data_IF_658207446610
#
_entry.id   IF_658207446610
#
_cell.length_a   1.000
_cell.length_b   1.000
_cell.length_c   1.000
_cell.angle_alpha   90.00
_cell.angle_beta   90.00
_cell.angle_gamma   90.00
#
_symmetry.space_group_name_H-M   'P 1'
#
loop_
_entity.id
_entity.type
_entity.pdbx_description
1 polymer ?
#
# COMPACT_ATOMS: atom_id res chain seq x y z
N UNK A 1 -5.25 11.70 17.00
CA UNK A 1 -3.74 11.77 16.30
C UNK A 1 -4.61 12.20 15.04
N UNK A 2 -4.53 13.69 14.55
CA UNK A 2 -5.21 14.46 13.31
C UNK A 2 -3.99 13.40 12.68
N UNK A 3 -4.59 12.63 11.39
CA UNK A 3 -3.96 12.25 10.09
C UNK A 3 -4.14 13.87 9.43
N UNK A 4 -2.97 14.48 8.95
CA UNK A 4 -3.06 15.39 8.13
C UNK A 4 -3.48 14.70 6.81
N UNK A 5 -4.52 15.29 6.59
CA UNK A 5 -5.04 14.89 5.02
C UNK A 5 -4.25 15.73 3.95
N UNK A 6 -2.84 15.01 3.97
CA UNK A 6 -2.47 15.71 2.87
C UNK A 6 -3.30 14.29 1.45
N UNK A 7 -3.96 15.32 0.75
CA UNK A 7 -5.00 14.45 -0.45
C UNK A 7 -4.47 13.32 -0.37
N UNK A 8 -4.40 12.55 -0.61
CA UNK A 8 -3.72 10.88 -1.46
C UNK A 8 -3.77 11.57 -2.68
N UNK A 9 -2.27 11.54 -3.12
CA UNK A 9 -2.46 12.54 -4.92
C UNK A 9 -3.35 11.15 -5.76
N UNK A 10 -4.37 11.54 -6.67
CA UNK A 10 -5.25 10.48 -7.43
C UNK A 10 -5.05 9.25 -8.35
N UNK A 11 -3.06 9.46 -8.76
CA UNK A 11 -2.70 8.44 -9.55
C UNK A 11 -2.30 7.23 -7.75
N UNK A 12 -2.49 8.13 -6.94
CA UNK A 12 -1.45 7.07 -5.75
C UNK A 12 -2.76 6.38 -5.57
N UNK A 13 -4.01 6.71 -5.11
CA UNK A 13 -5.43 6.00 -4.99
C UNK A 13 -5.44 5.09 -5.99
N UNK A 14 -5.12 5.47 -7.09
CA UNK A 14 -5.34 4.65 -8.49
C UNK A 14 -4.46 3.40 -8.52
N UNK A 15 -3.59 3.13 -7.74
CA UNK A 15 -2.41 2.16 -7.76
C UNK A 15 -3.56 1.69 -6.65
N UNK A 16 -3.96 1.36 -4.96
CA UNK A 16 -4.22 0.93 -4.05
C UNK A 16 -4.76 -0.36 -4.80
N UNK A 17 -5.73 -0.43 -5.27
CA UNK A 17 -6.29 -1.70 -5.71
C UNK A 17 -5.25 -2.51 -6.59
N UNK A 18 -4.37 -2.11 -7.07
CA UNK A 18 -3.38 -2.57 -7.42
C UNK A 18 -2.20 -3.40 -6.12
N UNK A 19 -2.10 -2.75 -5.55
CA UNK A 19 -1.17 -3.08 -4.11
C UNK A 19 -2.12 -4.39 -3.62
N UNK A 20 -3.35 -4.00 -3.55
CA UNK A 20 -4.02 -4.51 -2.47
C UNK A 20 -4.35 -6.11 -2.67
N UNK A 21 -4.43 -6.31 -3.83
CA UNK A 21 -4.49 -7.25 -4.73
C UNK A 21 -3.13 -8.68 -4.79
N UNK A 22 -2.14 -7.56 -5.25
CA UNK A 22 -0.58 -8.48 -4.81
C UNK A 22 -0.82 -8.56 -3.31
N UNK A 23 -0.80 -7.71 -2.64
CA UNK A 23 -0.93 -8.54 -1.09
C UNK A 23 -1.13 -8.85 -0.75
N UNK A 24 -2.63 -9.44 -1.34
CA UNK A 24 -3.38 -10.84 -0.82
C UNK A 24 -2.75 -11.71 -1.48
N UNK A 25 -2.41 -11.80 -2.61
CA UNK A 25 -1.79 -12.90 -2.64
C UNK A 25 -0.67 -13.47 -2.63
N UNK A 26 0.38 -12.18 -1.82
CA UNK A 26 1.88 -13.02 -0.71
C UNK A 26 1.19 -13.63 0.23
N UNK A 27 -0.07 -13.17 0.85
CA UNK A 27 -0.43 -13.50 2.24
C UNK A 27 -0.81 -14.73 1.75
N UNK A 28 -1.86 -15.02 1.55
CA UNK A 28 -2.22 -16.40 0.96
C UNK A 28 -1.05 -17.21 0.39
N UNK A 29 0.13 -16.92 -0.12
CA UNK A 29 1.22 -17.51 0.46
C UNK A 29 2.13 -18.00 1.39
N UNK A 30 1.46 -17.53 2.29
CA UNK A 30 2.25 -17.63 3.82
C UNK A 30 3.27 -16.35 3.58
N UNK A 31 3.06 -15.08 2.89
CA UNK A 31 4.78 -14.67 2.97
C UNK A 31 4.17 -12.86 3.84
N UNK A 32 5.01 -13.28 4.88
CA UNK A 32 5.09 -11.99 6.10
C UNK A 32 5.69 -10.71 5.90
N UNK A 33 6.75 -11.04 4.74
CA UNK A 33 7.40 -9.36 4.46
C UNK A 33 7.55 -9.43 2.75
N UNK A 34 7.39 -8.00 2.27
CA UNK A 34 7.86 -7.79 0.71
C UNK A 34 8.70 -6.48 1.00
N UNK A 35 9.55 -6.39 -0.40
CA UNK A 35 10.15 -5.23 -0.43
C UNK A 35 9.56 -4.41 -1.68
N UNK A 36 10.26 -3.22 -1.65
CA UNK A 36 9.34 -2.10 -2.58
C UNK A 36 9.83 -2.57 -4.02
N UNK A 37 10.82 -3.89 -4.18
CA UNK A 37 11.73 -3.90 -5.28
C UNK A 37 10.73 -5.13 -5.80
N UNK A 38 10.43 -5.98 -5.57
CA UNK A 38 9.48 -7.65 -5.52
C UNK A 38 7.87 -6.98 -5.79
N UNK A 39 7.47 -5.96 -5.18
CA UNK A 39 6.33 -4.77 -5.47
C UNK A 39 6.41 -4.41 -6.85
N UNK A 40 7.68 -3.74 -7.03
CA UNK A 40 7.77 -3.09 -8.51
C UNK A 40 7.77 -4.47 -9.75
N UNK A 41 8.40 -5.70 -9.70
CA UNK A 41 8.62 -6.41 -9.95
C UNK A 41 6.54 -7.42 -10.52
N UNK A 42 6.10 -6.93 -9.23
CA UNK A 42 4.86 -7.86 -9.84
C UNK A 42 4.00 -6.51 -10.02
N UNK A 43 3.59 -5.69 -9.61
CA UNK A 43 2.71 -4.40 -10.21
C UNK A 43 3.11 -3.66 -11.26
N UNK A 44 4.67 -3.45 -12.27
CA UNK A 44 5.21 -2.52 -12.71
C UNK A 44 5.38 -1.54 -12.46
N UNK A 45 5.26 -1.15 -11.47
CA UNK A 45 5.36 0.45 -10.83
C UNK A 45 6.79 0.81 -10.32
N UNK A 46 7.59 1.23 -10.54
CA UNK A 46 8.94 1.74 -10.32
C UNK A 46 8.92 2.00 -8.58
N UNK A 47 9.76 1.28 -7.67
CA UNK A 47 10.41 1.11 -6.20
C UNK A 47 10.12 2.26 -6.06
N UNK A 48 10.84 3.09 -6.57
CA UNK A 48 10.67 4.37 -5.72
C UNK A 48 9.37 5.12 -5.88
N UNK A 49 8.18 5.22 -6.78
CA UNK A 49 7.32 5.50 -6.92
C UNK A 49 6.23 4.83 -5.67
N UNK A 50 6.66 3.27 -5.53
CA UNK A 50 6.04 2.77 -4.25
C UNK A 50 6.54 3.23 -3.26
N UNK A 51 7.73 3.17 -2.91
CA UNK A 51 8.13 4.18 -1.53
C UNK A 51 7.53 5.21 -1.30
N UNK A 52 7.37 6.49 -2.58
CA UNK A 52 6.50 7.85 -2.35
C UNK A 52 4.97 7.33 -1.82
N UNK A 53 4.01 6.61 -2.96
CA UNK A 53 2.83 5.79 -2.14
C UNK A 53 2.65 5.58 -1.07
N UNK A 54 3.48 4.76 -0.67
CA UNK A 54 3.55 4.17 0.90
C UNK A 54 3.80 5.34 1.91
N UNK A 55 4.59 6.26 1.12
CA UNK A 55 5.18 7.57 2.37
C UNK A 55 3.37 8.55 2.20
N UNK A 56 2.95 8.56 2.00
CA UNK A 56 1.84 9.48 2.06
C UNK A 56 0.35 8.72 3.14
N UNK A 57 0.82 7.20 3.39
CA UNK A 57 0.00 6.64 4.09
C UNK A 57 0.94 6.66 5.81
N UNK A 58 2.11 7.27 5.85
CA UNK A 58 2.39 7.05 6.77
C UNK A 58 3.83 6.64 6.88
N UNK A 59 4.38 5.35 8.42
CA UNK A 59 5.83 4.95 8.39
C UNK A 59 5.17 3.39 8.31
N UNK A 60 4.73 2.53 6.83
CA UNK A 60 4.66 1.64 6.32
C UNK A 60 5.45 0.47 6.26
N UNK A 61 7.24 0.76 6.26
CA UNK A 61 7.86 -0.23 5.93
C UNK A 61 9.23 0.74 6.64
N UNK A 62 10.08 -0.33 6.64
CA UNK A 62 11.78 0.16 7.37
C UNK A 62 12.49 -0.37 6.05
N UNK A 63 13.50 1.00 5.67
CA UNK A 63 14.39 0.67 5.19
C UNK A 63 15.10 -0.58 5.22
N UNK A 64 15.76 -1.52 3.75
CA UNK A 64 16.27 -2.78 4.61
C UNK A 64 15.54 -3.85 4.93
N UNK A 65 14.40 -3.52 5.26
CA UNK A 65 13.93 -4.75 5.76
C UNK A 65 12.40 -5.05 5.24
N UNK A 66 12.23 -4.15 4.47
CA UNK A 66 10.62 -4.58 3.58
C UNK A 66 9.56 -3.56 4.33
N UNK A 67 8.21 -3.93 3.79
CA UNK A 67 6.81 -4.07 4.26
C UNK A 67 6.25 -5.37 5.08
N UNK A 68 5.39 -5.27 6.05
CA UNK A 68 4.57 -6.25 6.69
C UNK A 68 3.30 -6.73 5.81
N UNK A 69 3.35 -7.67 5.35
CA UNK A 69 1.86 -7.88 4.85
C UNK A 69 0.53 -8.00 5.17
N UNK A 70 0.08 -8.39 6.23
CA UNK A 70 -0.72 -8.21 7.06
C UNK A 70 -1.05 -6.86 7.62
N UNK A 71 -0.08 -6.12 7.69
CA UNK A 71 -0.47 -4.59 8.24
C UNK A 71 -0.49 -3.98 6.98
N UNK A 72 0.10 -4.07 5.47
CA UNK A 72 -0.77 -3.42 4.87
C UNK A 72 -1.91 -3.92 4.08
N UNK A 73 -1.85 -5.14 3.89
CA UNK A 73 -3.66 -5.79 4.07
C UNK A 73 -4.90 -4.85 4.93
N UNK A 74 -4.25 -4.74 6.09
CA UNK A 74 -5.06 -4.42 7.28
C UNK A 74 -5.40 -2.61 7.13
N UNK A 75 -4.35 -2.24 6.68
CA UNK A 75 -4.30 -0.76 6.43
C UNK A 75 -5.11 -0.62 4.91
N UNK A 76 -4.23 -0.75 4.03
CA UNK A 76 -5.21 -0.63 2.71
C UNK A 76 -6.60 -1.13 2.68
N UNK A 77 -6.82 -2.02 3.24
CA UNK A 77 -8.38 -2.52 3.40
C UNK A 77 -9.64 -1.06 4.46
N UNK A 78 -9.03 -0.99 5.42
CA UNK A 78 -9.52 0.38 6.12
C UNK A 78 -9.76 1.59 5.12
N UNK A 79 -8.77 1.55 4.53
CA UNK A 79 -8.31 3.24 3.33
C UNK A 79 -9.77 2.90 2.15
N UNK A 80 -9.41 1.58 1.93
CA UNK A 80 -10.32 1.70 0.60
C UNK A 80 -11.89 1.27 0.95
N UNK A 81 -12.60 0.90 2.28
CA UNK A 81 -13.95 0.95 2.84
C UNK A 81 -13.92 2.28 2.96
N UNK A 82 -12.97 2.70 3.45
CA UNK A 82 -13.48 4.68 4.03
C UNK A 82 -13.52 5.40 2.57
N UNK A 83 -13.16 4.76 1.54
CA UNK A 83 -13.12 5.64 0.30
C UNK A 83 -14.56 5.58 -0.16
N UNK A 84 -14.82 4.11 -0.16
CA UNK A 84 -16.13 3.72 -0.40
C UNK A 84 -17.15 4.34 0.13
N UNK A 85 -17.18 5.38 1.31
CA UNK A 85 -17.99 6.12 2.23
C UNK A 85 -18.01 7.68 1.22
N UNK A 86 -17.09 7.73 0.56
CA UNK A 86 -17.70 9.26 -0.50
C UNK A 86 -18.35 8.98 -1.27
N UNK A 87 -19.71 9.50 -0.67
CA UNK A 87 -20.98 9.80 -1.42
C UNK A 87 -21.58 10.20 -3.14
N UNK A 88 -21.37 9.61 -3.58
CA UNK A 88 -22.11 10.15 -4.94
C UNK A 88 -23.45 11.00 -4.95
#
# INVERSE_FOLDING_TARGET
>A
MNIDQSKIPQATAKRLPLYYRFLKNLHASGKQRVSSAELSDAVKVDSATIRRDFSYFGALGKKGYGYNVDYLLTFFRKTLDQDEMTNV
#
